data_IF_247726421281
#
_entry.id   IF_247726421281
#
_cell.length_a   1.000
_cell.length_b   1.000
_cell.length_c   1.000
_cell.angle_alpha   90.00
_cell.angle_beta   90.00
_cell.angle_gamma   90.00
#
_symmetry.space_group_name_H-M   'P 1'
#
loop_
_entity.id
_entity.type
_entity.pdbx_description
1 polymer ?
#
# COMPACT_ATOMS: atom_id res chain seq x y z
N UNK A 1 20.54 37.76 16.48
CA UNK A 1 20.51 36.43 17.28
C UNK A 1 18.59 35.30 17.57
N UNK A 2 18.07 36.54 18.08
CA UNK A 2 16.70 36.22 17.62
C UNK A 2 16.04 35.34 16.25
N UNK A 3 16.11 35.69 15.44
CA UNK A 3 15.48 35.06 14.23
C UNK A 3 16.11 34.04 13.89
N UNK A 4 17.26 33.70 14.28
CA UNK A 4 17.87 32.18 14.40
C UNK A 4 16.87 30.63 14.54
N UNK A 5 16.78 30.99 16.56
CA UNK A 5 16.30 30.36 17.49
C UNK A 5 14.68 30.49 16.53
N UNK A 6 13.74 31.35 15.89
CA UNK A 6 12.39 31.07 15.58
C UNK A 6 12.63 30.29 14.20
N UNK A 7 13.55 30.22 13.08
CA UNK A 7 13.50 29.34 12.18
C UNK A 7 14.19 27.93 12.62
N UNK A 8 15.06 27.15 13.45
CA UNK A 8 15.15 26.18 13.98
C UNK A 8 13.81 25.81 14.18
N UNK A 9 13.03 26.67 15.16
CA UNK A 9 12.03 25.33 15.66
C UNK A 9 10.57 25.25 14.58
N UNK A 10 10.48 26.10 13.28
CA UNK A 10 9.71 25.92 12.17
C UNK A 10 10.17 24.60 11.49
N UNK A 11 11.30 24.20 11.70
CA UNK A 11 11.69 23.08 10.59
C UNK A 11 11.84 21.55 11.06
N UNK A 12 12.14 22.08 12.44
CA UNK A 12 11.99 20.63 13.64
C UNK A 12 10.13 20.01 13.61
N UNK A 13 9.16 21.31 13.72
CA UNK A 13 7.74 20.90 13.71
C UNK A 13 7.53 20.01 12.33
N UNK A 14 7.80 20.84 11.02
CA UNK A 14 7.51 20.13 10.20
C UNK A 14 8.15 18.72 9.94
N UNK A 15 9.25 18.31 10.21
CA UNK A 15 9.90 16.91 9.58
C UNK A 15 8.69 16.22 10.52
N UNK A 16 8.35 16.35 12.29
CA UNK A 16 7.60 16.05 12.97
C UNK A 16 6.52 15.57 12.77
N UNK A 17 5.68 16.38 11.49
CA UNK A 17 4.43 16.27 11.25
C UNK A 17 4.26 14.95 10.51
N UNK A 18 5.56 15.28 9.28
CA UNK A 18 5.56 14.55 8.26
C UNK A 18 6.35 12.94 8.74
N UNK A 19 6.88 12.84 9.43
CA UNK A 19 7.05 11.53 10.00
C UNK A 19 5.86 10.98 10.93
N UNK A 20 5.03 11.65 11.86
CA UNK A 20 3.65 11.06 11.63
C UNK A 20 2.86 10.44 10.93
N UNK A 21 2.61 11.43 9.80
CA UNK A 21 2.10 10.97 8.66
C UNK A 21 2.36 9.73 7.97
N UNK A 22 3.76 9.23 7.60
CA UNK A 22 4.38 8.18 6.99
C UNK A 22 4.00 7.21 8.36
N UNK A 23 4.18 7.56 9.31
CA UNK A 23 3.87 6.42 10.88
C UNK A 23 2.68 6.02 10.43
N UNK A 24 1.70 6.73 9.89
CA UNK A 24 0.15 6.47 10.25
C UNK A 24 -0.48 5.98 8.90
N UNK A 25 0.38 6.12 7.61
CA UNK A 25 0.82 5.20 6.97
C UNK A 25 0.92 3.85 6.40
N UNK A 26 2.08 3.92 7.48
CA UNK A 26 2.97 2.54 7.94
C UNK A 26 2.18 1.67 8.77
N UNK A 27 1.33 2.20 9.77
CA UNK A 27 0.56 1.41 10.45
C UNK A 27 -0.69 0.77 9.71
N UNK A 28 -1.17 1.80 9.03
CA UNK A 28 -2.35 1.12 7.88
C UNK A 28 -1.84 -0.07 6.99
N UNK A 29 -0.66 0.37 6.56
CA UNK A 29 -0.11 -0.78 5.53
C UNK A 29 -0.44 -2.39 6.22
N UNK A 30 0.69 -2.15 7.68
CA UNK A 30 0.89 -2.77 8.34
C UNK A 30 -0.47 -3.81 8.51
N UNK A 31 -1.43 -2.86 8.96
CA UNK A 31 -3.33 -3.50 9.31
C UNK A 31 -3.58 -4.47 8.16
N UNK A 32 -3.25 -3.83 6.98
CA UNK A 32 -3.74 -4.54 5.71
C UNK A 32 -2.89 -6.32 5.33
N UNK A 33 -1.71 -5.89 5.21
CA UNK A 33 -0.80 -6.86 5.41
C UNK A 33 -1.27 -7.92 6.27
N UNK A 34 -1.12 -7.89 7.63
CA UNK A 34 -2.11 -8.27 8.67
C UNK A 34 -3.19 -9.32 8.27
N UNK A 35 -4.04 -8.91 8.02
CA UNK A 35 -5.81 -8.62 7.54
C UNK A 35 -5.23 -10.08 6.59
N UNK A 36 -4.37 -9.75 5.39
CA UNK A 36 -4.51 -10.50 4.63
C UNK A 36 -3.87 -11.67 4.74
N UNK A 37 -2.91 -12.03 5.54
CA UNK A 37 -1.99 -12.85 6.15
C UNK A 37 -2.91 -14.30 7.07
N UNK A 38 -3.66 -13.89 7.73
CA UNK A 38 -4.80 -13.85 8.52
C UNK A 38 -6.09 -14.45 7.97
N UNK A 39 -6.42 -14.14 6.18
CA UNK A 39 -7.57 -14.71 5.64
C UNK A 39 -6.57 -15.87 4.82
N UNK A 40 -5.34 -15.53 4.52
CA UNK A 40 -4.62 -16.29 3.55
C UNK A 40 -4.26 -18.08 4.72
N UNK A 41 -4.05 -17.60 5.64
CA UNK A 41 -3.63 -18.74 6.67
C UNK A 41 -5.01 -19.48 7.18
N UNK A 42 -6.14 -18.94 7.24
CA UNK A 42 -7.39 -19.55 7.41
C UNK A 42 -7.84 -20.39 6.56
N UNK A 43 -7.79 -19.85 5.12
CA UNK A 43 -8.00 -20.49 3.92
C UNK A 43 -7.30 -21.69 4.00
N UNK A 44 -5.91 -21.86 4.19
CA UNK A 44 -5.07 -22.74 4.16
C UNK A 44 -5.11 -23.94 5.58
N UNK A 45 -5.82 -23.79 6.52
CA UNK A 45 -6.37 -23.96 7.66
C UNK A 45 -7.45 -24.84 7.17
N UNK A 46 -8.51 -24.44 6.94
CA UNK A 46 -9.69 -25.24 6.76
C UNK A 46 -9.55 -26.09 5.56
N UNK A 47 -8.53 -25.76 4.44
CA UNK A 47 -7.80 -26.89 3.21
C UNK A 47 -7.59 -28.41 4.33
N UNK A 48 -6.53 -27.86 4.89
CA UNK A 48 -5.75 -28.76 5.64
C UNK A 48 -7.25 -29.43 6.62
N UNK A 49 -8.18 -28.64 7.53
CA UNK A 49 -8.68 -29.41 8.25
C UNK A 49 -9.84 -30.34 7.68
N UNK A 50 -10.26 -29.66 5.68
CA UNK A 50 -11.27 -30.66 5.40
C UNK A 50 -10.06 -31.64 5.14
N UNK A 51 -9.12 -31.81 4.88
CA UNK A 51 -8.23 -32.88 3.86
C UNK A 51 -8.26 -33.85 4.96
N UNK A 52 -7.78 -34.00 6.87
CA UNK A 52 -7.77 -35.02 7.43
C UNK A 52 -9.14 -35.31 7.84
N UNK A 53 -10.34 -34.62 7.48
CA UNK A 53 -11.57 -34.98 8.09
C UNK A 53 -11.74 -35.81 6.85
N UNK A 54 -12.09 -35.68 5.67
CA UNK A 54 -12.06 -36.40 4.50
C UNK A 54 -11.27 -37.95 4.57
N UNK A 55 -9.66 -37.79 4.92
CA UNK A 55 -9.15 -39.08 5.12
C UNK A 55 -9.90 -40.37 6.08
N UNK A 56 -10.39 -39.69 7.06
CA UNK A 56 -10.98 -40.34 8.06
C UNK A 56 -12.51 -40.74 7.84
N UNK A 57 -13.00 -40.05 6.87
CA UNK A 57 -14.27 -40.41 6.49
C UNK A 57 -14.06 -41.68 5.33
N UNK A 58 -14.69 -42.94 5.83
CA UNK A 58 -14.65 -44.06 4.43
C UNK A 58 -15.31 -44.14 3.44
N UNK A 59 -16.13 -43.56 3.55
CA UNK A 59 -16.96 -43.08 2.22
C UNK A 59 -16.69 -41.62 1.16
N UNK A 60 -15.79 -41.25 2.07
CA UNK A 60 -14.93 -39.85 1.53
C UNK A 60 -14.63 -40.13 -0.28
N UNK A 61 -15.52 -39.44 -1.14
CA UNK A 61 -14.83 -39.49 -2.47
C UNK A 61 -13.63 -38.86 -2.72
N UNK A 62 -12.64 -39.76 -3.42
CA UNK A 62 -11.52 -39.18 -3.62
C UNK A 62 -11.48 -37.43 -4.60
N UNK A 63 -12.74 -37.19 -4.88
CA UNK A 63 -12.47 -35.81 -5.56
C UNK A 63 -12.42 -34.91 -4.29
N UNK A 64 -13.21 -35.31 -3.08
CA UNK A 64 -13.02 -34.23 -2.08
C UNK A 64 -12.21 -33.56 -1.40
N UNK A 65 -11.13 -35.16 -1.22
CA UNK A 65 -10.07 -35.06 -0.91
C UNK A 65 -8.62 -34.20 -1.36
N UNK A 66 -8.70 -34.34 -3.41
CA UNK A 66 -8.33 -33.71 -4.21
C UNK A 66 -8.39 -32.07 -4.07
N UNK A 67 -9.88 -32.12 -3.63
CA UNK A 67 -10.63 -30.49 -3.55
C UNK A 67 -10.09 -30.22 -2.32
N UNK A 68 -10.05 -30.60 -1.20
CA UNK A 68 -9.58 -30.51 0.17
C UNK A 68 -8.09 -30.10 -0.13
N UNK A 69 -6.96 -30.49 -1.00
CA UNK A 69 -5.60 -30.17 -0.96
C UNK A 69 -5.52 -29.15 -2.01
N UNK A 70 -6.39 -28.64 -3.03
CA UNK A 70 -5.95 -27.66 -3.86
C UNK A 70 -6.67 -26.57 -2.84
N UNK A 71 -7.32 -26.49 -2.47
CA UNK A 71 -7.96 -25.36 -1.42
C UNK A 71 -6.18 -25.17 -0.47
N UNK A 72 -6.07 -25.99 -0.18
CA UNK A 72 -4.72 -25.52 1.12
C UNK A 72 -3.66 -25.36 -0.01
N UNK A 73 -3.25 -25.81 -0.99
CA UNK A 73 -1.77 -25.69 -1.97
C UNK A 73 -2.44 -23.94 -2.53
N UNK A 74 -3.91 -23.84 -2.90
CA UNK A 74 -4.26 -21.69 -3.01
C UNK A 74 -4.18 -21.09 -2.31
N UNK A 75 -4.45 -21.35 -1.08
CA UNK A 75 -3.65 -20.83 0.38
C UNK A 75 -2.32 -20.62 0.84
N UNK A 76 -1.79 -21.80 0.75
CA UNK A 76 -0.21 -21.54 0.90
C UNK A 76 0.28 -20.82 -0.62
N UNK A 77 -0.22 -20.97 -1.46
CA UNK A 77 0.43 -19.60 -2.70
C UNK A 77 0.30 -18.51 -2.21
N UNK A 78 -1.40 -18.23 -1.94
CA UNK A 78 -1.56 -16.56 -1.36
C UNK A 78 -0.75 -16.20 -0.27
N UNK A 79 -0.89 -17.16 0.52
CA UNK A 79 0.43 -16.81 1.63
C UNK A 79 1.42 -16.39 1.59
N UNK A 80 2.33 -17.02 0.58
CA UNK A 80 3.35 -16.73 -0.10
C UNK A 80 3.84 -15.64 -0.77
N UNK A 81 3.27 -15.19 -1.76
CA UNK A 81 2.51 -14.33 -2.56
C UNK A 81 2.51 -12.80 -1.72
N UNK A 82 1.46 -12.91 -0.50
CA UNK A 82 1.49 -11.80 0.62
C UNK A 82 2.83 -11.71 1.11
N UNK A 83 3.72 -12.68 1.76
CA UNK A 83 4.85 -12.23 2.51
C UNK A 83 6.02 -11.84 1.26
N UNK A 84 5.77 -12.29 0.20
CA UNK A 84 7.00 -11.77 -1.08
C UNK A 84 6.76 -10.29 -1.73
N UNK A 85 5.12 -9.76 -1.40
CA UNK A 85 5.10 -7.94 -1.40
C UNK A 85 4.85 -7.68 -0.09
N UNK A 86 4.57 -7.93 1.06
CA UNK A 86 5.26 -7.32 2.09
C UNK A 86 6.96 -7.13 2.53
N UNK A 87 7.80 -8.10 1.86
CA UNK A 87 8.99 -7.90 1.87
C UNK A 87 9.71 -6.85 1.13
N UNK A 88 9.26 -6.77 -0.22
CA UNK A 88 9.49 -6.15 -1.25
C UNK A 88 9.17 -4.66 -1.21
N UNK A 89 7.62 -4.70 -0.54
CA UNK A 89 7.51 -3.10 -0.56
C UNK A 89 7.40 -2.07 -0.03
N UNK A 90 7.65 -2.93 1.52
CA UNK A 90 7.26 -1.97 2.85
C UNK A 90 8.31 -1.53 3.12
N UNK A 91 9.78 -1.95 3.02
CA UNK A 91 10.74 -1.49 3.44
C UNK A 91 11.00 0.29 2.39
N UNK A 92 10.80 -0.43 1.29
CA UNK A 92 11.30 0.99 -0.04
C UNK A 92 10.89 1.98 0.43
N UNK A 93 9.44 1.79 0.29
CA UNK A 93 8.49 2.98 0.02
C UNK A 93 8.73 3.88 1.45
N UNK A 94 8.85 3.28 3.02
CA UNK A 94 9.09 3.85 4.10
C UNK A 94 10.03 4.77 3.99
N UNK A 95 11.60 4.22 3.39
CA UNK A 95 12.46 4.43 3.33
C UNK A 95 12.58 5.49 2.17
N UNK A 96 11.68 5.61 0.86
CA UNK A 96 11.37 6.55 0.10
C UNK A 96 10.65 7.95 0.22
N UNK A 97 9.44 7.80 1.13
CA UNK A 97 8.73 9.16 1.77
C UNK A 97 9.83 9.48 3.05
N UNK A 98 10.59 8.89 3.78
CA UNK A 98 10.95 9.56 4.78
C UNK A 98 12.83 10.20 4.35
N UNK A 99 13.37 9.43 3.59
CA UNK A 99 14.79 9.88 2.95
C UNK A 99 14.94 10.69 2.07
N UNK A 100 14.08 10.01 0.85
CA UNK A 100 13.75 10.19 -0.44
C UNK A 100 13.01 11.18 -0.93
N UNK A 101 12.20 12.25 -0.47
CA UNK A 101 11.27 13.06 -0.34
C UNK A 101 11.19 13.74 -1.75
N UNK A 102 12.58 14.01 -2.36
CA UNK A 102 12.81 14.63 -3.07
C UNK A 102 12.86 14.54 -4.65
N UNK A 103 12.80 12.87 -4.25
CA UNK A 103 12.73 12.47 -5.55
C UNK A 103 11.36 11.27 -6.00
N UNK A 104 10.31 11.99 -4.73
CA UNK A 104 8.77 11.73 -4.98
C UNK A 104 8.70 13.09 -6.17
N UNK A 105 7.83 12.90 -7.15
CA UNK A 105 7.22 13.75 -8.19
C UNK A 105 5.54 14.34 -8.18
N UNK A 106 5.23 12.80 -7.62
CA UNK A 106 3.66 12.88 -7.86
C UNK A 106 2.70 11.48 -7.34
N UNK A 107 1.54 11.99 -6.14
CA UNK A 107 0.95 10.98 -5.22
C UNK A 107 -0.12 11.28 -6.10
N UNK A 108 -0.79 9.90 -6.05
CA UNK A 108 -2.17 9.84 -6.49
C UNK A 108 -2.89 8.19 -5.68
N UNK A 109 -4.06 8.76 -5.73
CA UNK A 109 -5.22 7.38 -5.08
C UNK A 109 -5.61 6.90 -6.36
N UNK A 110 -5.17 5.64 -6.34
CA UNK A 110 -5.75 4.89 -7.65
C UNK A 110 -6.60 4.30 -7.49
N UNK A 111 -8.08 4.64 -7.83
CA UNK A 111 -9.50 4.00 -7.36
C UNK A 111 -9.13 2.37 -8.02
N UNK A 112 -9.19 1.67 -7.13
CA UNK A 112 -10.04 0.63 -7.90
C UNK A 112 -11.07 0.57 -8.32
N UNK A 113 -10.87 0.06 -9.60
CA UNK A 113 -12.86 -0.30 -10.24
C UNK A 113 -13.77 -1.18 -9.12
N UNK A 114 -14.66 -0.73 -8.92
CA UNK A 114 -15.66 -1.58 -8.13
C UNK A 114 -16.02 -2.65 -8.73
N UNK A 115 -15.59 -4.03 -8.24
CA UNK A 115 -16.17 -5.05 -8.42
C UNK A 115 -17.41 -4.83 -9.25
N UNK A 116 -17.84 -5.87 -9.92
CA UNK A 116 -18.89 -5.48 -10.87
C UNK A 116 -20.10 -5.55 -10.62
N UNK A 117 -20.17 -5.39 -8.94
CA UNK A 117 -21.85 -5.55 -8.32
C UNK A 117 -21.68 -4.79 -7.05
N UNK A 118 -20.47 -3.51 -7.90
CA UNK A 118 -20.46 -2.35 -6.58
C UNK A 118 -20.61 -2.89 -4.60
N UNK A 119 -19.51 -3.90 -4.65
CA UNK A 119 -19.70 -4.33 -3.12
C UNK A 119 -18.26 -3.95 -3.25
N UNK A 120 -18.02 -2.97 -2.22
CA UNK A 120 -16.86 -2.52 -1.59
C UNK A 120 -16.01 -3.45 -0.60
N UNK A 121 -16.19 -4.58 -0.44
CA UNK A 121 -16.05 -5.67 0.48
C UNK A 121 -15.03 -5.40 1.38
N UNK A 122 -14.26 -4.49 0.96
CA UNK A 122 -12.86 -4.28 2.12
C UNK A 122 -12.62 -2.38 1.30
N UNK A 123 -12.97 -1.42 2.21
CA UNK A 123 -12.56 -0.21 1.78
C UNK A 123 -10.81 -0.26 1.56
N UNK A 124 -10.45 -0.62 0.36
CA UNK A 124 -8.82 -0.92 0.49
C UNK A 124 -8.74 0.13 -0.98
N UNK A 125 -7.59 1.15 -0.09
CA UNK A 125 -7.21 1.89 -1.35
C UNK A 125 -5.91 2.06 -1.89
N UNK A 126 -5.91 1.99 -3.24
CA UNK A 126 -4.30 1.75 -3.64
C UNK A 126 -4.14 3.43 -3.78
N UNK A 127 -2.60 3.37 -3.49
CA UNK A 127 -1.70 4.97 -3.46
C UNK A 127 -0.35 4.84 -4.39
N UNK A 128 -0.67 5.09 -5.93
CA UNK A 128 0.94 5.12 -6.63
C UNK A 128 1.76 6.73 -6.54
N UNK A 129 2.88 5.95 -5.86
CA UNK A 129 4.09 7.00 -5.59
C UNK A 129 4.90 6.89 -7.15
N UNK A 130 4.74 7.99 -7.75
CA UNK A 130 5.37 8.10 -8.81
C UNK A 130 6.76 9.35 -8.50
N UNK A 131 8.00 8.37 -8.67
CA UNK A 131 9.33 9.24 -9.05
C UNK A 131 10.21 9.58 -9.55
N UNK A 132 10.79 10.46 -9.80
CA UNK A 132 11.73 11.45 -10.51
C UNK A 132 12.63 10.57 -11.68
N UNK A 133 12.88 9.41 -11.34
CA UNK A 133 13.51 7.79 -12.07
C UNK A 133 11.99 6.87 -13.02
N UNK A 134 11.05 7.55 -12.83
CA UNK A 134 10.31 7.00 -13.48
C UNK A 134 9.62 5.68 -13.20
N UNK A 135 10.41 5.55 -11.80
CA UNK A 135 9.37 4.30 -11.11
C UNK A 135 8.17 4.70 -10.30
N UNK A 136 7.18 3.55 -10.33
CA UNK A 136 5.99 4.12 -9.65
C UNK A 136 6.21 2.73 -8.63
N UNK A 137 5.81 3.18 -7.46
CA UNK A 137 5.72 2.28 -6.27
C UNK A 137 4.33 1.99 -5.98
N UNK A 138 3.67 1.26 -5.18
CA UNK A 138 2.73 0.73 -5.08
C UNK A 138 2.52 0.90 -3.58
N UNK A 139 1.25 1.41 -2.93
CA UNK A 139 1.02 1.55 -1.54
C UNK A 139 -0.52 1.08 -1.34
N UNK A 140 -0.53 -0.04 -0.27
CA UNK A 140 -1.91 -0.30 -0.39
C UNK A 140 -2.12 0.05 1.23
N UNK A 141 -3.46 1.01 1.79
CA UNK A 141 -4.25 1.21 3.28
C UNK A 141 -5.58 1.21 2.65
N UNK A 142 -6.03 1.70 3.97
CA UNK A 142 -7.68 2.59 4.15
C UNK A 142 -7.36 3.73 2.79
N UNK A 143 -8.70 3.86 2.50
CA UNK A 143 -8.97 5.23 1.43
C UNK A 143 -8.75 6.38 2.56
N UNK A 144 -9.21 6.59 3.88
CA UNK A 144 -9.44 7.49 4.77
C UNK A 144 -7.78 7.61 5.22
N UNK A 145 -6.81 6.71 5.23
CA UNK A 145 -5.36 6.68 5.68
C UNK A 145 -4.89 7.60 4.40
N UNK A 146 -5.41 6.83 3.17
CA UNK A 146 -4.30 7.58 2.13
C UNK A 146 -5.07 8.78 2.06
N UNK A 147 -6.35 9.35 1.99
CA UNK A 147 -6.85 11.08 1.89
C UNK A 147 -5.97 11.58 2.91
N UNK A 148 -6.11 11.16 4.36
CA UNK A 148 -5.38 11.95 5.55
C UNK A 148 -3.84 12.09 5.23
N UNK A 149 -3.48 11.20 4.81
CA UNK A 149 -1.69 10.73 4.18
C UNK A 149 -1.39 12.54 2.88
N UNK A 150 -2.11 11.76 1.61
CA UNK A 150 -1.82 13.03 0.77
C UNK A 150 -2.30 14.33 1.34
N UNK A 151 -3.22 14.92 2.14
CA UNK A 151 -3.21 16.43 2.65
C UNK A 151 -2.71 16.57 3.66
N UNK A 152 -2.22 15.56 4.83
CA UNK A 152 -0.22 16.17 5.62
C UNK A 152 0.87 16.05 4.67
N UNK A 153 0.92 15.26 4.13
CA UNK A 153 2.68 15.15 3.07
C UNK A 153 2.48 16.46 1.80
N UNK A 154 1.20 16.82 1.60
CA UNK A 154 1.00 18.01 0.65
C UNK A 154 1.24 19.14 1.06
N UNK A 155 0.88 19.63 2.60
CA UNK A 155 1.36 20.66 3.40
C UNK A 155 3.20 20.54 3.59
N UNK A 156 3.52 19.23 4.26
CA UNK A 156 4.60 18.52 4.62
C UNK A 156 5.79 19.19 3.20
N UNK A 157 5.11 18.78 1.86
CA UNK A 157 6.12 18.64 0.78
C UNK A 157 5.26 19.15 -1.06
N UNK A 158 5.29 20.64 -1.11
CA UNK A 158 4.59 21.28 -1.66
C UNK A 158 4.68 20.79 -2.90
N UNK A 159 6.18 20.92 -3.09
CA UNK A 159 6.76 20.59 -4.65
C UNK A 159 6.02 18.88 -5.17
N UNK A 160 5.29 18.36 -4.53
CA UNK A 160 5.06 17.32 -4.93
C UNK A 160 3.56 17.49 -5.65
N UNK A 161 3.08 16.87 -6.57
CA UNK A 161 1.88 17.09 -6.93
C UNK A 161 1.46 15.45 -6.70
N UNK A 162 -0.07 16.15 -6.53
CA UNK A 162 -0.81 15.16 -5.84
C UNK A 162 -2.40 15.25 -6.38
N UNK A 163 -2.43 13.78 -6.75
CA UNK A 163 -4.15 13.55 -7.52
C UNK A 163 -3.74 13.02 -8.74
N UNK A 164 -5.13 12.76 -9.51
CA UNK A 164 -4.70 11.59 -10.68
C UNK A 164 -5.67 12.68 -12.07
N UNK A 165 -4.93 12.63 -13.08
CA UNK A 165 -5.51 13.16 -14.18
C UNK A 165 -4.82 12.82 -15.50
N UNK A 166 -5.64 12.45 -16.44
CA UNK A 166 -4.44 11.70 -17.81
C UNK A 166 -3.54 12.58 -18.42
N UNK A 167 -3.65 13.77 -18.23
CA UNK A 167 -2.29 14.81 -18.71
C UNK A 167 -1.57 14.61 -17.73
N UNK A 168 -1.81 14.60 -16.52
CA UNK A 168 -0.41 14.39 -15.63
C UNK A 168 0.10 13.24 -15.72
N UNK A 169 -0.86 12.17 -16.23
CA UNK A 169 -0.18 10.92 -16.37
C UNK A 169 0.90 10.98 -18.00
N UNK A 170 0.31 11.26 -18.68
CA UNK A 170 0.94 11.95 -20.35
C UNK A 170 2.12 12.80 -19.93
N UNK A 171 1.96 13.38 -18.72
CA UNK A 171 3.79 14.27 -18.24
C UNK A 171 4.40 13.60 -17.64
N UNK A 172 3.91 12.56 -16.82
CA UNK A 172 4.84 11.61 -16.55
C UNK A 172 5.21 10.25 -17.11
N UNK A 173 4.60 10.03 -18.22
CA UNK A 173 5.26 9.40 -18.83
C UNK A 173 6.11 9.96 -20.30
N UNK A 174 6.58 11.29 -20.30
CA UNK A 174 7.28 11.55 -20.90
C UNK A 174 8.50 12.56 -20.46
N UNK A 175 8.25 13.09 -18.93
CA UNK A 175 9.12 13.40 -18.35
C UNK A 175 8.56 13.40 -17.06
N UNK A 176 8.92 12.94 -15.90
CA UNK A 176 8.68 12.61 -14.57
C UNK A 176 8.96 14.10 -13.51
N UNK A 177 9.97 14.42 -14.50
CA UNK A 177 10.39 15.69 -13.80
C UNK A 177 9.17 17.16 -13.68
N UNK A 178 8.85 17.07 -14.90
CA UNK A 178 7.86 18.43 -15.33
C UNK A 178 6.24 18.06 -14.32
N UNK A 179 5.98 16.87 -13.38
CA UNK A 179 5.59 17.24 -12.55
C UNK A 179 5.51 17.99 -10.57
N UNK A 180 7.12 17.85 -10.72
CA UNK A 180 7.78 18.91 -9.94
C UNK A 180 6.65 20.39 -9.79
N UNK A 181 5.72 20.38 -8.80
CA UNK A 181 5.66 21.94 -8.99
C UNK A 181 6.93 22.71 -8.48
N UNK A 182 7.11 24.00 -9.08
CA UNK A 182 7.99 24.86 -9.40
C UNK A 182 7.89 25.70 -8.01
N UNK A 183 6.46 25.62 -7.43
CA UNK A 183 5.85 26.85 -7.37
C UNK A 183 6.44 26.74 -5.71
N UNK A 184 7.43 26.52 -5.31
CA UNK A 184 7.95 27.25 -3.40
C UNK A 184 8.55 28.66 -3.41
#
# INVERSE_FOLDING_TARGET
MHELASMTGSHVQHDKHKEAAVELLDASCRRYFRSQRLMAACIFVAGLTGFFFFVQWESGGTALWVLSLLVAATGAYAFRGVLQAELAEHPVIMNLLLHRSDTVVWLYKAELQLMPFGVDLFHRGRMDIACADGNKHVVRASHATIDLFLIAYRECCPHITTGYSPDRQQLFDVSPDLLKNDHA
#
